data_IF_387025784519
#
_entry.id   IF_387025784519
#
_cell.length_a   1.000
_cell.length_b   1.000
_cell.length_c   1.000
_cell.angle_alpha   90.00
_cell.angle_beta   90.00
_cell.angle_gamma   90.00
#
_symmetry.space_group_name_H-M   'P 1'
#
loop_
_entity.id
_entity.type
_entity.pdbx_description
1 polymer ?
#
# COMPACT_ATOMS: atom_id res chain seq x y z
N UNK A 1 4.22 11.45 -27.00
CA UNK A 1 3.48 10.65 -26.48
C UNK A 1 4.53 9.63 -26.51
N UNK A 2 5.02 8.43 -25.22
CA UNK A 2 6.01 7.37 -25.42
C UNK A 2 4.87 5.95 -25.89
N UNK A 3 5.81 5.58 -26.83
CA UNK A 3 4.94 4.52 -27.59
C UNK A 3 5.22 3.02 -26.88
N UNK A 4 3.84 2.63 -26.66
CA UNK A 4 4.28 1.08 -26.06
C UNK A 4 4.97 0.08 -27.38
N UNK A 5 5.77 -0.22 -26.52
CA UNK A 5 6.89 -1.45 -27.86
C UNK A 5 5.77 -2.55 -28.40
N UNK A 6 6.51 -2.97 -29.42
CA UNK A 6 5.91 -4.04 -29.90
C UNK A 6 5.76 -4.87 -29.30
N UNK A 7 4.41 -5.47 -29.57
CA UNK A 7 4.61 -6.92 -28.60
C UNK A 7 4.07 -6.72 -27.05
N UNK A 8 4.04 -5.51 -26.96
CA UNK A 8 3.77 -5.17 -25.08
C UNK A 8 2.17 -4.91 -24.95
N UNK A 9 1.47 -4.58 -25.60
CA UNK A 9 0.37 -3.91 -25.61
C UNK A 9 -0.85 -4.45 -24.59
N UNK A 10 -0.58 -5.81 -24.53
CA UNK A 10 -1.29 -6.67 -23.95
C UNK A 10 -1.04 -6.39 -22.39
N UNK A 11 0.19 -6.62 -22.10
CA UNK A 11 1.02 -6.78 -20.51
C UNK A 11 0.74 -4.82 -20.44
N UNK A 12 0.83 -4.26 -20.98
CA UNK A 12 0.55 -3.07 -20.60
C UNK A 12 -0.49 -2.68 -19.92
N UNK A 13 -1.85 -2.97 -20.98
CA UNK A 13 -3.06 -3.17 -20.70
C UNK A 13 -3.68 -3.47 -19.67
N UNK A 14 -2.99 -5.18 -19.31
CA UNK A 14 -3.09 -6.16 -18.06
C UNK A 14 -2.82 -5.62 -16.82
N UNK A 15 -1.55 -5.18 -16.77
CA UNK A 15 -1.06 -3.80 -15.32
C UNK A 15 -1.95 -2.57 -15.42
N UNK A 16 -2.18 -1.90 -16.14
CA UNK A 16 -2.65 -0.49 -15.87
C UNK A 16 -4.15 -0.94 -15.37
N UNK A 17 -4.77 -1.84 -15.70
CA UNK A 17 -6.13 -2.49 -15.53
C UNK A 17 -6.46 -2.58 -13.87
N UNK A 18 -5.34 -3.64 -13.26
CA UNK A 18 -4.97 -4.31 -12.34
C UNK A 18 -4.66 -2.98 -11.28
N UNK A 19 -3.74 -2.09 -12.05
CA UNK A 19 -3.29 -1.05 -10.55
C UNK A 19 -4.08 0.52 -10.91
N UNK A 20 -3.38 0.99 -11.67
CA UNK A 20 -3.13 2.65 -11.70
C UNK A 20 -4.37 2.98 -12.29
N UNK A 21 -5.30 2.47 -13.61
CA UNK A 21 -5.88 2.91 -14.47
C UNK A 21 -5.60 3.78 -15.20
N UNK A 22 -4.50 4.31 -15.58
CA UNK A 22 -3.70 5.32 -16.74
C UNK A 22 -3.99 5.73 -18.17
N UNK A 23 -4.68 4.29 -18.74
CA UNK A 23 -5.03 4.25 -19.80
C UNK A 23 -6.42 4.83 -20.48
N UNK A 24 -7.15 5.04 -19.23
CA UNK A 24 -8.76 5.81 -19.30
C UNK A 24 -8.49 7.22 -19.64
N UNK A 25 -9.76 6.68 -21.05
CA UNK A 25 -9.84 8.51 -21.93
C UNK A 25 -10.19 9.72 -21.60
N UNK A 26 -10.21 9.70 -20.35
CA UNK A 26 -10.76 10.84 -19.05
C UNK A 26 -9.21 11.02 -18.15
N UNK A 27 -7.85 10.28 -18.54
CA UNK A 27 -6.76 10.52 -17.86
C UNK A 27 -6.05 11.87 -18.77
N UNK A 28 -6.59 13.47 -18.73
CA UNK A 28 -6.05 14.36 -19.50
C UNK A 28 -4.26 14.81 -18.54
N UNK A 29 -3.98 13.70 -18.76
CA UNK A 29 -2.32 13.87 -18.49
C UNK A 29 -1.41 14.92 -18.95
N UNK A 30 -1.32 15.82 -18.43
CA UNK A 30 -0.43 17.26 -19.22
C UNK A 30 1.03 16.84 -19.42
N UNK A 31 1.24 16.21 -21.07
CA UNK A 31 2.37 16.16 -21.24
C UNK A 31 2.86 17.35 -21.57
N UNK A 32 3.26 18.43 -20.44
CA UNK A 32 4.15 19.43 -20.63
C UNK A 32 5.95 19.57 -20.62
N UNK A 33 6.25 19.77 -21.67
CA UNK A 33 7.58 19.44 -21.96
C UNK A 33 8.54 20.10 -20.95
N UNK A 34 8.75 19.74 -19.41
CA UNK A 34 9.80 19.65 -19.25
C UNK A 34 9.37 19.04 -17.61
N UNK A 35 9.36 17.45 -17.55
CA UNK A 35 8.96 16.81 -16.06
C UNK A 35 10.31 16.61 -15.76
N UNK A 36 11.34 16.61 -16.64
CA UNK A 36 12.79 16.25 -15.67
C UNK A 36 13.19 17.05 -14.95
N UNK A 37 12.95 18.49 -15.79
CA UNK A 37 13.49 20.04 -14.82
C UNK A 37 12.73 19.99 -13.81
N UNK A 38 11.39 19.92 -14.04
CA UNK A 38 10.68 20.29 -12.90
C UNK A 38 11.09 19.70 -11.35
N UNK A 39 11.14 18.03 -11.45
CA UNK A 39 11.46 17.32 -10.76
C UNK A 39 13.08 17.56 -10.37
N UNK A 40 13.93 17.72 -11.14
CA UNK A 40 15.52 18.57 -10.31
C UNK A 40 14.88 19.94 -9.61
N UNK A 41 14.25 20.71 -10.15
CA UNK A 41 13.91 21.89 -9.18
C UNK A 41 13.01 21.63 -7.90
N UNK A 42 12.45 20.96 -8.07
CA UNK A 42 11.60 20.25 -6.54
C UNK A 42 12.66 19.50 -5.43
N UNK A 43 13.70 19.07 -6.25
CA UNK A 43 14.70 18.61 -5.41
C UNK A 43 15.67 19.60 -4.58
N UNK A 44 16.53 20.32 -5.83
CA UNK A 44 17.33 21.17 -5.17
C UNK A 44 16.54 21.86 -4.25
N UNK A 45 15.39 22.55 -4.65
CA UNK A 45 14.81 23.37 -3.56
C UNK A 45 14.22 22.60 -1.99
N UNK A 46 13.92 21.63 -2.48
CA UNK A 46 13.46 20.48 -0.93
C UNK A 46 14.99 20.03 0.05
N UNK A 47 15.97 19.71 -0.92
CA UNK A 47 17.35 19.76 -0.25
C UNK A 47 18.01 20.84 0.32
N UNK A 48 17.32 21.68 0.45
CA UNK A 48 18.09 22.90 0.36
C UNK A 48 20.01 23.22 0.06
N UNK A 49 20.18 22.46 -1.68
CA UNK A 49 21.15 22.46 -1.95
C UNK A 49 21.67 23.88 -2.73
N UNK A 50 23.31 23.59 -2.43
CA UNK A 50 23.92 25.28 -2.90
C UNK A 50 24.58 24.61 -4.31
N UNK A 51 24.93 25.56 -5.13
CA UNK A 51 25.48 25.42 -6.28
C UNK A 51 27.02 24.01 -5.91
N UNK A 52 26.97 23.26 -6.54
CA UNK A 52 27.88 22.24 -6.73
C UNK A 52 27.90 20.93 -5.64
N UNK A 53 26.78 21.27 -4.69
CA UNK A 53 26.15 20.11 -3.83
C UNK A 53 25.64 18.63 -4.83
N UNK A 54 25.64 17.88 -4.52
CA UNK A 54 25.06 16.22 -4.92
C UNK A 54 23.96 16.32 -4.64
N UNK A 55 22.94 16.04 -5.22
CA UNK A 55 21.52 16.17 -5.62
C UNK A 55 21.15 14.61 -3.98
N UNK A 56 20.15 14.96 -3.60
CA UNK A 56 19.73 14.30 -1.75
C UNK A 56 19.33 13.07 -2.22
N UNK A 57 19.64 11.71 -1.55
CA UNK A 57 18.94 10.37 -2.18
C UNK A 57 17.37 10.61 -2.13
N UNK A 58 16.72 9.97 -3.02
CA UNK A 58 14.99 9.50 -3.22
C UNK A 58 15.21 8.74 -2.39
N UNK A 59 13.93 8.08 -1.69
CA UNK A 59 13.68 7.14 -1.10
C UNK A 59 12.28 6.46 -1.91
N UNK A 60 12.38 5.14 -2.14
CA UNK A 60 11.05 4.20 -2.55
C UNK A 60 10.99 3.17 -1.48
N UNK A 61 9.62 2.36 -1.88
CA UNK A 61 10.10 0.86 -1.44
C UNK A 61 10.92 0.05 -2.01
N UNK A 62 11.28 -0.99 -1.38
CA UNK A 62 13.11 -1.53 -2.15
C UNK A 62 12.08 -2.18 -3.22
N UNK A 63 10.62 -3.15 -3.27
CA UNK A 63 10.30 -3.80 -4.31
C UNK A 63 10.10 -2.60 -6.21
N UNK A 64 9.92 -1.39 -5.67
CA UNK A 64 9.98 -0.32 -6.45
C UNK A 64 11.18 0.45 -6.77
N UNK A 65 12.31 0.00 -6.29
CA UNK A 65 13.80 0.40 -6.75
C UNK A 65 13.93 0.40 -7.99
N UNK A 66 13.76 -0.70 -8.77
CA UNK A 66 14.70 -0.87 -10.12
C UNK A 66 13.42 -0.01 -10.98
N UNK A 67 12.14 -0.41 -10.93
CA UNK A 67 11.42 0.81 -11.67
C UNK A 67 11.42 2.14 -11.74
N UNK A 68 11.53 2.86 -9.98
CA UNK A 68 12.24 4.25 -9.97
C UNK A 68 13.25 4.52 -10.57
N UNK A 69 14.54 3.59 -10.65
CA UNK A 69 15.80 4.11 -11.38
C UNK A 69 15.67 3.82 -12.90
N UNK A 70 14.92 3.28 -13.90
CA UNK A 70 14.51 3.19 -14.49
C UNK A 70 13.81 4.54 -15.79
N UNK A 71 13.09 5.07 -14.54
CA UNK A 71 11.81 6.32 -15.03
C UNK A 71 12.87 7.18 -14.80
N UNK A 72 13.98 7.50 -13.71
CA UNK A 72 15.15 8.48 -13.82
C UNK A 72 15.69 8.59 -14.48
N UNK A 73 16.41 7.36 -15.09
CA UNK A 73 17.07 7.13 -15.85
C UNK A 73 16.79 7.66 -17.48
N UNK A 74 15.58 7.53 -17.41
CA UNK A 74 14.77 7.68 -19.07
C UNK A 74 14.42 9.70 -18.97
N UNK A 75 14.01 9.72 -17.42
CA UNK A 75 13.70 11.20 -17.36
C UNK A 75 14.90 12.64 -16.97
N UNK A 76 15.90 11.94 -16.31
CA UNK A 76 17.23 12.82 -15.57
C UNK A 76 18.68 12.14 -16.59
N UNK A 77 19.03 11.71 -17.73
CA UNK A 77 20.03 10.79 -17.73
C UNK A 77 21.56 11.68 -17.76
N UNK A 78 21.06 12.90 -17.44
CA UNK A 78 22.40 13.34 -17.10
C UNK A 78 22.86 13.81 -15.60
N UNK A 79 22.06 13.43 -14.96
CA UNK A 79 21.60 13.15 -13.03
C UNK A 79 22.06 11.96 -12.15
N UNK A 80 23.34 12.10 -11.66
CA UNK A 80 23.65 11.24 -10.79
C UNK A 80 22.37 10.96 -9.21
N UNK A 81 21.35 10.58 -9.26
CA UNK A 81 20.46 10.45 -8.64
C UNK A 81 20.47 8.99 -7.72
N UNK A 82 20.83 9.43 -6.43
CA UNK A 82 20.70 7.70 -5.55
C UNK A 82 19.32 7.77 -5.23
N UNK A 83 19.08 6.63 -5.32
CA UNK A 83 17.43 5.76 -5.12
C UNK A 83 18.32 4.78 -4.15
N UNK A 84 17.86 4.99 -2.51
CA UNK A 84 17.36 3.97 -1.51
C UNK A 84 16.21 3.54 -1.13
N UNK A 85 15.98 2.38 -0.32
CA UNK A 85 15.14 1.97 0.50
C UNK A 85 14.58 2.62 1.37
N UNK A 86 12.97 3.13 1.63
CA UNK A 86 12.26 3.76 2.14
C UNK A 86 12.23 2.48 3.77
N UNK A 87 12.02 1.30 3.32
CA UNK A 87 12.12 0.19 4.09
C UNK A 87 13.14 0.33 4.86
N UNK A 88 14.18 0.23 4.57
CA UNK A 88 15.64 0.56 5.48
C UNK A 88 15.81 2.05 6.06
N UNK A 89 15.26 2.78 5.36
CA UNK A 89 15.23 4.15 5.83
C UNK A 89 14.34 4.17 7.25
N UNK A 90 13.01 3.48 7.05
CA UNK A 90 11.88 3.65 8.47
C UNK A 90 12.38 3.05 9.23
N UNK A 91 13.05 1.67 9.31
CA UNK A 91 13.74 0.60 9.93
C UNK A 91 14.49 1.29 10.94
N UNK A 92 15.51 1.96 10.30
CA UNK A 92 16.65 2.39 10.98
C UNK A 92 16.19 3.85 11.71
N UNK A 93 15.30 4.51 11.25
CA UNK A 93 14.39 5.49 11.59
C UNK A 93 13.88 4.87 13.09
N UNK A 94 12.89 3.76 13.36
CA UNK A 94 12.76 3.65 14.04
C UNK A 94 13.27 2.77 15.14
N UNK A 95 14.51 2.17 14.85
CA UNK A 95 15.26 1.36 15.65
C UNK A 95 16.15 2.48 16.39
N UNK A 96 16.57 3.87 15.84
CA UNK A 96 16.91 4.63 16.48
C UNK A 96 16.13 5.30 17.83
N UNK A 97 14.72 5.41 17.09
CA UNK A 97 14.24 6.13 18.10
C UNK A 97 13.56 5.29 19.72
N UNK A 98 13.69 4.18 19.18
CA UNK A 98 13.26 3.07 19.90
C UNK A 98 13.89 2.39 19.98
N UNK A 99 15.19 1.68 20.54
CA UNK A 99 16.54 0.93 21.01
C UNK A 99 15.97 -0.67 21.45
N UNK A 100 14.62 -0.14 21.67
CA UNK A 100 14.63 -1.60 22.89
C UNK A 100 13.61 -2.14 22.02
N UNK A 101 12.85 -1.47 21.08
CA UNK A 101 12.03 -2.00 20.23
C UNK A 101 12.01 -2.40 18.76
N UNK A 102 13.70 -2.72 18.14
CA UNK A 102 14.05 -2.55 16.88
C UNK A 102 13.52 -3.74 16.19
N UNK A 103 12.94 -3.22 15.06
CA UNK A 103 12.46 -4.04 14.46
C UNK A 103 13.15 -4.61 13.23
N UNK A 104 12.67 -5.59 12.60
CA UNK A 104 13.45 -6.13 11.27
C UNK A 104 12.72 -5.62 9.75
N UNK A 105 13.28 -5.51 9.01
CA UNK A 105 12.83 -4.71 7.56
C UNK A 105 11.67 -5.38 7.03
N UNK A 106 11.64 -6.80 6.97
CA UNK A 106 10.38 -6.78 6.66
C UNK A 106 8.82 -6.52 7.72
N UNK A 107 8.91 -6.17 9.00
CA UNK A 107 7.97 -5.29 9.58
C UNK A 107 8.18 -4.03 9.33
N UNK A 108 8.85 -3.09 8.84
CA UNK A 108 9.06 -1.77 8.40
C UNK A 108 8.30 -1.56 7.15
N UNK A 109 8.45 -3.17 6.08
CA UNK A 109 7.81 -2.96 5.03
C UNK A 109 6.33 -3.23 5.05
N UNK A 110 6.00 -4.34 6.13
CA UNK A 110 4.51 -4.40 6.48
C UNK A 110 3.73 -3.49 6.47
N UNK A 111 4.70 -2.41 7.83
CA UNK A 111 3.68 -0.99 8.37
C UNK A 111 3.65 -0.35 7.26
N UNK A 112 5.03 -0.24 6.05
CA UNK A 112 4.68 0.86 4.79
C UNK A 112 3.33 0.24 3.96
N UNK A 113 3.26 -0.97 3.86
CA UNK A 113 2.61 -1.60 2.56
C UNK A 113 0.93 -1.62 3.15
N UNK A 114 0.92 -2.26 4.07
CA UNK A 114 -0.95 -2.42 4.75
C UNK A 114 -0.80 -1.76 5.66
N UNK A 115 -1.62 -0.65 5.05
CA UNK A 115 -1.81 1.21 5.42
C UNK A 115 -3.75 1.21 5.63
N UNK A 116 -4.19 1.23 6.68
CA UNK A 116 -5.37 1.58 6.47
C UNK A 116 -6.14 3.41 5.94
N UNK A 117 -5.13 3.61 5.24
CA UNK A 117 -5.24 5.02 4.52
C UNK A 117 -5.62 4.58 2.93
N UNK A 118 -5.21 3.38 2.54
CA UNK A 118 -5.48 3.04 1.25
C UNK A 118 -6.83 4.28 0.30
N UNK A 119 -7.77 3.91 0.47
CA UNK A 119 -8.96 4.65 0.12
C UNK A 119 -9.71 5.84 1.22
N UNK A 120 -8.30 6.57 1.44
CA UNK A 120 -8.79 7.97 2.30
C UNK A 120 -8.79 9.09 1.10
N UNK A 121 -9.78 9.69 1.44
CA UNK A 121 -10.34 10.84 -0.11
C UNK A 121 -9.35 11.91 -0.33
N UNK A 122 -8.56 12.10 0.92
CA UNK A 122 -7.73 13.35 0.81
C UNK A 122 -6.78 13.63 0.12
N UNK A 123 -6.14 11.94 -0.45
CA UNK A 123 -4.57 11.36 -0.54
C UNK A 123 -3.83 11.60 -2.08
N UNK A 124 -5.23 10.62 -2.59
CA UNK A 124 -4.53 10.52 -3.96
C UNK A 124 -5.18 12.02 -4.82
N UNK A 125 -4.43 11.77 -6.06
CA UNK A 125 -4.75 12.86 -6.72
C UNK A 125 -6.00 13.03 -7.35
N UNK A 126 -6.49 14.19 -8.07
CA UNK A 126 -7.77 14.78 -8.26
C UNK A 126 -8.29 14.08 -9.26
N UNK A 127 -7.88 13.36 -10.42
CA UNK A 127 -8.07 12.77 -11.59
C UNK A 127 -8.54 11.00 -10.46
N UNK A 128 -7.60 10.24 -9.78
CA UNK A 128 -7.81 9.14 -8.96
C UNK A 128 -9.12 9.70 -8.17
N UNK A 129 -9.26 10.46 -7.70
CA UNK A 129 -10.54 11.17 -6.37
C UNK A 129 -12.04 10.90 -7.26
N UNK A 130 -11.50 11.88 -8.36
CA UNK A 130 -12.86 12.00 -9.05
C UNK A 130 -13.43 11.20 -10.04
N UNK A 131 -12.84 10.06 -10.67
CA UNK A 131 -13.12 9.13 -11.96
C UNK A 131 -12.82 7.66 -11.45
N UNK A 132 -11.91 7.69 -10.47
CA UNK A 132 -11.26 5.88 -10.36
C UNK A 132 -10.99 6.02 -8.95
N UNK A 133 -11.81 5.76 -8.27
CA UNK A 133 -11.50 5.96 -6.55
C UNK A 133 -10.90 4.84 -6.07
N UNK A 134 -11.61 3.98 -6.97
CA UNK A 134 -11.12 2.10 -6.57
C UNK A 134 -9.57 2.26 -7.03
N UNK A 135 -9.29 2.76 -7.82
CA UNK A 135 -7.63 2.90 -8.43
C UNK A 135 -7.05 3.69 -6.85
N UNK A 136 -7.54 4.41 -6.54
CA UNK A 136 -6.71 5.71 -5.44
C UNK A 136 -5.31 4.95 -4.71
N UNK A 137 -5.72 3.93 -4.21
CA UNK A 137 -4.78 3.17 -3.59
C UNK A 137 -3.34 3.22 -4.52
N UNK A 138 -3.45 3.01 -6.03
CA UNK A 138 -2.68 2.76 -6.40
C UNK A 138 -1.81 4.17 -7.30
N UNK A 139 -2.67 5.05 -6.76
CA UNK A 139 -1.79 7.08 -7.21
C UNK A 139 -0.63 6.88 -6.58
N UNK A 140 0.02 7.56 -7.60
CA UNK A 140 1.86 7.54 -6.55
C UNK A 140 1.65 8.74 -5.47
N UNK A 141 1.16 9.64 -5.86
CA UNK A 141 0.94 10.65 -5.11
C UNK A 141 0.49 10.13 -3.25
N UNK A 142 -0.93 9.10 -4.02
CA UNK A 142 -1.50 8.54 -2.73
C UNK A 142 -0.67 7.65 -1.67
N UNK A 143 0.21 7.33 -2.98
CA UNK A 143 1.18 5.92 -1.80
C UNK A 143 2.57 7.07 -1.24
N UNK A 144 3.03 7.75 -2.07
CA UNK A 144 4.31 8.77 -1.00
C UNK A 144 3.86 9.45 0.33
N UNK A 145 2.00 9.76 0.37
CA UNK A 145 1.50 10.49 1.67
C UNK A 145 1.12 9.66 2.53
N UNK A 146 0.99 8.57 2.23
CA UNK A 146 0.42 7.10 2.80
C UNK A 146 1.95 6.69 3.96
N UNK A 147 2.86 6.53 3.16
CA UNK A 147 4.23 6.46 4.05
C UNK A 147 4.55 7.24 5.06
N UNK A 148 4.82 8.37 4.66
CA UNK A 148 4.99 9.53 5.26
C UNK A 148 3.93 9.82 6.55
N UNK A 149 3.08 9.71 6.75
CA UNK A 149 1.79 9.68 7.57
C UNK A 149 2.04 8.43 8.14
N UNK A 150 2.34 7.19 8.00
CA UNK A 150 2.42 6.28 8.88
C UNK A 150 4.05 6.37 9.46
N UNK A 151 4.96 6.60 9.17
CA UNK A 151 6.20 6.88 10.20
C UNK A 151 6.14 7.95 10.63
N UNK A 152 5.27 9.00 10.26
CA UNK A 152 4.80 9.93 11.42
C UNK A 152 3.78 9.17 12.78
N UNK A 153 2.93 8.64 12.31
CA UNK A 153 2.53 8.01 13.54
C UNK A 153 2.84 6.97 14.10
N UNK A 154 3.88 5.91 13.51
CA UNK A 154 4.83 5.15 14.22
C UNK A 154 6.06 5.91 15.29
N UNK A 155 6.61 6.84 14.37
CA UNK A 155 7.55 7.52 15.37
C UNK A 155 7.15 8.38 16.43
N UNK A 156 5.48 8.11 16.66
CA UNK A 156 5.04 9.43 17.86
C UNK A 156 5.21 10.75 18.03
N UNK A 157 5.28 11.26 16.92
CA UNK A 157 6.04 12.50 16.71
C UNK A 157 6.11 13.70 18.13
N UNK A 158 5.01 13.61 18.80
CA UNK A 158 4.09 14.24 20.09
C UNK A 158 5.37 13.59 21.23
N UNK A 159 4.97 12.01 21.60
CA UNK A 159 5.66 11.74 22.53
C UNK A 159 7.20 11.78 22.52
N UNK A 160 8.02 11.55 21.39
CA UNK A 160 9.31 11.09 21.12
C UNK A 160 10.25 12.68 20.85
N UNK A 161 9.47 13.39 19.97
CA UNK A 161 10.40 14.84 19.58
C UNK A 161 9.54 16.10 20.11
N UNK A 162 8.42 16.39 20.96
CA UNK A 162 7.71 16.73 21.30
C UNK A 162 7.11 18.03 20.11
N UNK A 163 6.91 17.69 18.92
CA UNK A 163 6.21 17.99 17.93
C UNK A 163 4.47 17.64 18.02
N UNK A 164 4.10 19.01 17.59
CA UNK A 164 2.62 18.55 17.24
C UNK A 164 2.08 18.41 16.26
N UNK A 165 1.30 17.56 16.19
CA UNK A 165 0.67 16.47 15.33
C UNK A 165 -0.12 17.35 14.50
N UNK A 166 0.16 18.15 12.89
CA UNK A 166 -0.83 18.71 12.58
C UNK A 166 -1.33 18.01 11.31
N UNK A 167 -2.93 18.54 11.04
CA UNK A 167 -3.33 17.76 10.17
C UNK A 167 -3.48 18.23 8.57
N UNK A 168 -3.55 17.15 7.90
CA UNK A 168 -2.23 17.73 6.35
C UNK A 168 -1.13 17.84 5.98
N UNK A 169 -0.70 17.35 7.40
CA UNK A 169 1.33 17.32 7.50
C UNK A 169 1.81 16.11 8.02
N UNK A 170 1.19 15.66 8.97
CA UNK A 170 1.75 14.23 9.87
C UNK A 170 0.57 13.57 9.81
N UNK A 171 -0.98 13.86 9.88
CA UNK A 171 -1.90 13.00 9.38
C UNK A 171 -3.19 13.39 8.81
N UNK A 172 -3.49 12.85 8.10
CA UNK A 172 -4.39 12.92 6.62
C UNK A 172 -5.62 14.08 6.96
N UNK A 173 -6.07 14.49 6.35
CA UNK A 173 -7.11 15.38 6.62
C UNK A 173 -8.45 15.38 7.21
N UNK A 174 -9.04 15.22 8.06
CA UNK A 174 -10.09 14.72 8.91
C UNK A 174 -10.99 15.29 7.79
N UNK A 175 -12.04 14.06 7.05
CA UNK A 175 -13.00 14.47 6.58
C UNK A 175 -14.46 14.40 6.87
N UNK A 176 -15.30 14.85 7.44
CA UNK A 176 -16.30 14.78 8.21
C UNK A 176 -17.42 14.28 7.15
N UNK A 177 -17.15 12.82 6.98
CA UNK A 177 -18.10 12.16 6.13
C UNK A 177 -19.51 12.07 6.48
N UNK A 178 -19.98 12.95 6.12
CA UNK A 178 -21.91 13.21 6.05
C UNK A 178 -22.01 11.94 5.10
N UNK A 179 -22.02 10.79 5.60
CA UNK A 179 -22.60 9.48 4.62
C UNK A 179 -23.41 8.56 5.72
N UNK A 180 -24.20 7.93 5.25
CA UNK A 180 -25.29 6.76 5.72
C UNK A 180 -24.31 5.98 5.62
N UNK A 181 -24.05 5.29 7.05
CA UNK A 181 -22.78 3.72 7.35
C UNK A 181 -24.27 2.80 7.07
N UNK A 182 -23.34 2.09 6.20
CA UNK A 182 -23.85 0.80 5.51
C UNK A 182 -23.48 -0.75 6.98
N UNK A 183 -24.33 -0.92 7.54
CA UNK A 183 -23.97 -2.31 8.51
C UNK A 183 -23.97 -3.04 7.53
N UNK A 184 -22.37 -3.74 7.34
CA UNK A 184 -22.11 -4.56 6.16
C UNK A 184 -22.61 -5.96 7.24
N UNK A 185 -23.29 -6.88 7.20
CA UNK A 185 -24.06 -8.02 7.82
C UNK A 185 -22.38 -8.37 7.89
N UNK A 186 -21.82 -8.88 9.05
CA UNK A 186 -20.90 -9.58 9.13
C UNK A 186 -21.11 -10.87 9.17
N UNK A 187 -20.94 -11.64 7.98
CA UNK A 187 -21.03 -13.27 7.39
C UNK A 187 -20.36 -14.13 9.00
N UNK A 188 -21.74 -14.33 9.82
CA UNK A 188 -21.64 -15.17 11.15
C UNK A 188 -20.68 -16.51 11.32
N UNK A 189 -19.21 -16.34 11.20
CA UNK A 189 -18.29 -17.47 10.50
C UNK A 189 -18.72 -18.50 12.13
N UNK A 190 -19.16 -18.35 13.12
CA UNK A 190 -19.36 -18.87 14.52
C UNK A 190 -20.07 -20.09 14.58
N UNK A 191 -21.03 -19.75 13.61
CA UNK A 191 -22.18 -21.29 13.48
C UNK A 191 -22.22 -22.16 12.18
N UNK A 192 -21.60 -21.99 11.04
CA UNK A 192 -21.37 -23.17 10.34
C UNK A 192 -19.98 -24.43 10.67
N UNK A 193 -19.36 -24.33 11.43
CA UNK A 193 -18.09 -25.17 11.80
C UNK A 193 -18.58 -26.10 12.68
N UNK A 194 -19.71 -25.46 13.47
CA UNK A 194 -20.22 -26.42 14.61
C UNK A 194 -21.31 -27.29 13.94
N UNK A 195 -22.17 -26.72 13.48
CA UNK A 195 -23.16 -27.31 12.51
C UNK A 195 -23.04 -28.34 11.73
N UNK A 196 -22.31 -28.22 11.42
CA UNK A 196 -21.17 -29.32 10.42
C UNK A 196 -20.63 -30.87 11.12
N UNK A 197 -19.72 -30.52 12.33
CA UNK A 197 -19.51 -31.55 13.23
C UNK A 197 -19.95 -32.66 13.77
N UNK A 198 -21.80 -32.25 13.61
CA UNK A 198 -23.08 -33.03 14.67
C UNK A 198 -23.89 -33.15 13.45
N UNK A 199 -23.32 -33.06 12.40
CA UNK A 199 -24.50 -34.16 11.35
C UNK A 199 -23.85 -35.73 10.71
N UNK A 200 -22.39 -35.73 11.14
CA UNK A 200 -21.52 -36.98 10.61
C UNK A 200 -22.08 -37.64 11.64
N UNK A 201 -22.25 -37.31 12.84
CA UNK A 201 -22.47 -38.19 14.23
C UNK A 201 -23.64 -39.23 14.16
N UNK A 202 -24.50 -39.27 13.51
CA UNK A 202 -25.98 -38.97 13.62
C UNK A 202 -26.41 -40.67 12.70
N UNK A 203 -25.57 -40.31 11.47
CA UNK A 203 -25.90 -41.38 10.46
C UNK A 203 -24.91 -42.83 10.79
N UNK A 204 -24.45 -43.01 11.89
CA UNK A 204 -23.97 -44.23 11.95
C UNK A 204 -24.19 -45.04 12.65
N UNK A 205 -25.15 -44.88 13.33
CA UNK A 205 -25.95 -45.85 14.19
C UNK A 205 -27.86 -46.12 14.12
N UNK A 206 -27.89 -47.14 12.71
CA UNK A 206 -29.21 -47.52 12.41
C UNK A 206 -28.55 -48.83 11.23
N UNK A 207 -27.93 -49.58 11.78
CA UNK A 207 -28.07 -51.27 10.83
C UNK A 207 -28.06 -52.17 11.67
N UNK A 208 -29.06 -52.43 12.22
CA UNK A 208 -29.43 -53.56 12.99
C UNK A 208 -30.18 -54.67 11.22
N UNK A 209 -29.53 -55.68 11.00
CA UNK A 209 -30.35 -56.94 11.22
C UNK A 209 -29.44 -58.26 11.37
N UNK A 210 -29.84 -59.04 11.90
CA UNK A 210 -29.86 -60.55 11.32
C UNK A 210 -28.85 -61.13 11.98
N UNK A 211 -27.91 -62.10 12.91
CA UNK A 211 -28.15 -63.47 12.84
C UNK A 211 -27.81 -64.02 14.35
N UNK A 212 -28.82 -65.00 14.33
CA UNK A 212 -29.24 -66.02 15.37
C UNK A 212 -28.41 -67.18 15.70
N UNK A 213 -27.96 -67.29 16.62
CA UNK A 213 -27.92 -68.87 16.97
C UNK A 213 -27.61 -69.11 18.67
N UNK A 214 -27.97 -69.59 19.45
CA UNK A 214 -27.88 -70.88 20.56
C UNK A 214 -26.56 -69.86 21.78
N UNK A 215 -27.42 -69.80 22.85
CA UNK A 215 -26.71 -70.26 24.22
C UNK A 215 -26.12 -72.14 24.13
N UNK A 216 -25.65 -72.32 24.73
CA UNK A 216 -25.02 -74.03 25.79
C UNK A 216 -24.53 -73.55 26.76
N UNK A 217 -25.35 -74.26 27.84
CA UNK A 217 -24.79 -73.95 29.55
C UNK A 217 -23.59 -75.19 29.68
N UNK A 218 -22.33 -74.66 30.26
CA UNK A 218 -22.29 -75.55 31.46
C UNK A 218 -20.48 -75.01 32.04
#
# INVERSE_FOLDING_TARGET
SAKIPLGYTYEAQVHTEKTHNLMDENNTAVTDGNVGNSIIDFIVKAGKIEEGQKLPPVYTLEEQMTQTEEIFRALLPDEDLHIYSLDELFQNMYSAVFPDLAIPKSISHDMLTHCGLDFHPTIACEWHILYQSDAGKYCALGCVRRWVFHICDNLKLEETFGIEVEEGKHLPRVQTNTGTVVDIPRPNLKNEYMSRSSRDVSRASSTQDVFSFTQAKK
#
